data_IF_846804887921
#
_entry.id   IF_846804887921
#
_cell.length_a   1.000
_cell.length_b   1.000
_cell.length_c   1.000
_cell.angle_alpha   90.00
_cell.angle_beta   90.00
_cell.angle_gamma   90.00
#
_symmetry.space_group_name_H-M   'P 1'
#
loop_
_entity.id
_entity.type
_entity.pdbx_description
1 polymer ?
#
# COMPACT_ATOMS: atom_id res chain seq x y z
N UNK A 1 -79.37 38.24 -40.87
CA UNK A 1 -79.97 36.97 -39.67
C UNK A 1 -78.44 36.87 -39.89
N UNK A 2 -78.40 36.30 -38.61
CA UNK A 2 -77.06 35.27 -38.49
C UNK A 2 -76.02 35.35 -39.78
N UNK A 3 -74.93 35.19 -38.69
CA UNK A 3 -73.36 34.79 -38.79
C UNK A 3 -73.18 33.72 -39.67
N UNK A 4 -72.08 33.34 -40.71
CA UNK A 4 -71.07 32.48 -40.43
C UNK A 4 -70.03 33.34 -41.09
N UNK A 5 -68.67 32.40 -40.41
CA UNK A 5 -67.12 32.63 -40.53
C UNK A 5 -66.28 31.67 -41.10
N UNK A 6 -65.65 32.00 -42.11
CA UNK A 6 -64.09 30.99 -42.12
C UNK A 6 -63.35 31.84 -43.19
N UNK A 7 -61.97 32.47 -42.13
CA UNK A 7 -60.67 31.38 -41.83
C UNK A 7 -60.06 31.09 -42.45
N UNK A 8 -58.64 31.94 -42.83
CA UNK A 8 -57.45 31.53 -43.53
C UNK A 8 -56.60 32.13 -42.29
N UNK A 9 -55.80 31.20 -41.81
CA UNK A 9 -54.54 31.93 -41.01
C UNK A 9 -53.15 32.40 -41.76
N UNK A 10 -52.99 33.23 -41.04
CA UNK A 10 -51.52 34.03 -41.58
C UNK A 10 -50.60 34.15 -40.34
N UNK A 11 -49.50 33.44 -40.82
CA UNK A 11 -48.52 32.75 -40.12
C UNK A 11 -47.69 34.58 -39.97
N UNK A 12 -47.65 35.43 -39.29
CA UNK A 12 -46.68 36.42 -39.01
C UNK A 12 -45.80 36.24 -37.63
N UNK A 13 -44.46 35.99 -38.53
CA UNK A 13 -43.35 35.98 -38.36
C UNK A 13 -42.82 36.97 -37.25
N UNK A 14 -42.78 37.15 -35.96
CA UNK A 14 -42.52 37.72 -35.32
C UNK A 14 -41.03 37.79 -34.93
N UNK A 15 -40.61 38.98 -35.19
CA UNK A 15 -38.98 38.63 -34.88
C UNK A 15 -38.72 38.64 -33.00
N UNK A 16 -38.14 37.55 -32.78
CA UNK A 16 -37.38 37.28 -31.51
C UNK A 16 -36.18 38.24 -31.54
N UNK A 17 -36.42 39.50 -30.82
CA UNK A 17 -35.00 40.02 -29.69
C UNK A 17 -34.52 39.03 -28.59
N UNK A 18 -33.86 38.19 -29.37
CA UNK A 18 -32.71 37.54 -28.46
C UNK A 18 -31.94 38.31 -28.42
N UNK A 19 -31.82 39.26 -26.31
CA UNK A 19 -30.73 39.96 -26.07
C UNK A 19 -30.18 38.54 -25.68
N UNK A 20 -28.88 38.92 -26.34
CA UNK A 20 -27.40 38.06 -26.08
C UNK A 20 -26.92 38.18 -24.55
N UNK A 21 -27.55 37.46 -23.51
CA UNK A 21 -26.98 37.53 -22.21
C UNK A 21 -26.14 36.48 -22.50
N UNK A 22 -24.47 37.21 -23.41
CA UNK A 22 -23.43 36.19 -23.27
C UNK A 22 -23.15 35.86 -21.46
N UNK A 23 -23.70 34.91 -21.25
CA UNK A 23 -22.98 34.07 -19.90
C UNK A 23 -21.98 34.16 -20.31
N UNK A 24 -21.27 35.03 -19.75
CA UNK A 24 -19.79 34.88 -19.34
C UNK A 24 -19.45 34.16 -18.49
N UNK A 25 -19.80 32.96 -18.91
CA UNK A 25 -19.00 31.62 -17.36
C UNK A 25 -18.33 32.18 -17.08
N UNK A 26 -17.98 32.55 -16.12
CA UNK A 26 -16.65 32.25 -15.13
C UNK A 26 -15.77 31.15 -15.08
N UNK A 27 -15.57 30.48 -16.44
CA UNK A 27 -14.14 30.07 -16.05
C UNK A 27 -13.31 30.26 -14.77
N UNK A 28 -13.37 29.54 -13.86
CA UNK A 28 -12.40 29.85 -12.16
C UNK A 28 -11.54 29.05 -12.98
N UNK A 29 -10.72 29.71 -13.33
CA UNK A 29 -9.15 28.77 -14.03
C UNK A 29 -8.81 28.22 -12.81
N UNK A 30 -8.66 26.80 -12.92
CA UNK A 30 -7.79 25.98 -11.97
C UNK A 30 -6.24 26.71 -11.96
N UNK A 31 -5.76 27.36 -11.25
CA UNK A 31 -4.42 27.67 -10.82
C UNK A 31 -3.55 27.16 -10.08
N UNK A 32 -4.07 25.57 -9.10
CA UNK A 32 -3.56 25.30 -8.68
C UNK A 32 -2.39 24.28 -9.12
N UNK A 33 -1.09 24.07 -8.37
CA UNK A 33 -0.53 22.93 -9.35
C UNK A 33 -0.64 21.72 -8.88
N UNK A 34 -0.39 20.43 -9.82
CA UNK A 34 -0.63 19.11 -9.27
C UNK A 34 0.94 19.02 -8.50
N UNK A 35 0.54 17.91 -7.60
CA UNK A 35 2.32 17.35 -6.95
C UNK A 35 2.34 16.16 -6.50
N UNK A 36 3.20 15.96 -6.17
CA UNK A 36 3.74 13.99 -6.16
C UNK A 36 2.79 13.64 -4.59
N UNK A 37 1.98 12.95 -4.32
CA UNK A 37 1.34 12.68 -3.29
C UNK A 37 2.47 11.13 -3.09
N UNK A 38 2.22 10.16 -3.73
CA UNK A 38 3.10 9.19 -3.50
C UNK A 38 3.73 8.69 -4.60
N UNK A 39 4.63 7.73 -4.41
CA UNK A 39 5.79 7.08 -5.30
C UNK A 39 5.93 5.51 -4.77
N UNK A 40 6.08 4.86 -5.72
CA UNK A 40 6.60 3.21 -5.31
C UNK A 40 7.68 3.24 -6.13
N UNK A 41 8.93 2.11 -5.95
CA UNK A 41 9.04 2.26 -4.37
C UNK A 41 9.27 3.57 -3.58
N UNK A 42 9.18 3.48 -2.49
CA UNK A 42 8.89 5.08 -1.98
C UNK A 42 10.50 5.77 -1.79
N UNK A 43 10.57 7.02 -1.46
CA UNK A 43 12.03 7.49 -1.18
C UNK A 43 13.13 6.56 -0.21
N UNK A 44 14.17 6.40 -0.69
CA UNK A 44 15.02 5.86 0.33
C UNK A 44 14.84 4.66 0.49
N UNK A 45 13.87 4.00 -0.50
CA UNK A 45 13.83 2.12 -0.25
C UNK A 45 14.89 1.25 -0.63
N UNK A 46 14.66 0.49 0.40
CA UNK A 46 16.30 -0.72 0.35
C UNK A 46 15.31 -2.37 -0.35
N UNK A 47 16.11 -3.05 -0.78
CA UNK A 47 16.05 -4.27 -1.23
C UNK A 47 14.86 -4.64 -2.12
N UNK A 48 14.76 -3.71 -2.91
CA UNK A 48 13.76 -3.31 -3.86
C UNK A 48 14.18 -3.91 -5.24
N UNK A 49 13.00 -5.27 -5.13
CA UNK A 49 13.12 -6.13 -5.86
C UNK A 49 13.34 -5.46 -7.41
N UNK A 50 14.35 -6.62 -7.76
CA UNK A 50 15.34 -5.80 -9.74
C UNK A 50 14.20 -6.41 -10.88
N UNK A 51 12.93 -6.47 -10.40
CA UNK A 51 12.10 -6.43 -11.33
C UNK A 51 10.43 -5.24 -11.05
N UNK A 52 10.73 -4.04 -9.94
CA UNK A 52 10.11 -3.35 -9.70
C UNK A 52 10.03 -2.45 -10.52
N UNK A 53 8.65 -1.76 -10.93
CA UNK A 53 7.97 -0.50 -11.68
C UNK A 53 8.09 0.65 -10.58
N UNK A 54 7.88 1.39 -11.30
CA UNK A 54 8.19 2.86 -10.84
C UNK A 54 7.17 3.79 -10.88
N UNK A 55 6.23 3.80 -9.87
CA UNK A 55 4.67 5.11 -10.14
C UNK A 55 4.85 6.00 -9.30
N UNK A 56 4.31 7.05 -9.81
CA UNK A 56 4.14 8.35 -8.66
C UNK A 56 2.66 8.60 -8.97
N UNK A 57 1.93 8.58 -7.87
CA UNK A 57 0.24 9.56 -8.40
C UNK A 57 0.10 10.93 -7.62
N UNK A 58 -0.40 11.86 -8.46
CA UNK A 58 -0.53 12.62 -8.48
C UNK A 58 -2.14 13.36 -7.72
N UNK A 59 -2.06 14.69 -6.29
CA UNK A 59 -2.61 15.00 -6.07
C UNK A 59 -3.97 15.70 -6.73
N UNK A 60 -3.89 15.55 -8.10
CA UNK A 60 -5.25 15.87 -9.29
C UNK A 60 -5.37 15.51 -10.59
N UNK A 61 -6.19 14.89 -11.48
CA UNK A 61 -6.37 14.70 -12.62
C UNK A 61 -4.90 14.63 -13.01
N UNK A 62 -4.31 14.25 -14.05
CA UNK A 62 -3.07 14.66 -14.78
C UNK A 62 -3.75 14.68 -16.03
N UNK A 63 -3.15 15.38 -16.95
CA UNK A 63 -3.47 15.55 -18.63
C UNK A 63 -2.56 14.22 -18.77
N UNK A 64 -3.31 12.96 -19.86
CA UNK A 64 -2.55 11.96 -19.88
C UNK A 64 -1.44 12.14 -20.85
N UNK A 65 -1.90 13.31 -22.25
CA UNK A 65 -0.32 13.34 -22.72
C UNK A 65 0.17 14.25 -22.37
N UNK A 66 0.87 14.52 -21.08
CA UNK A 66 1.71 14.88 -20.22
C UNK A 66 2.38 14.20 -20.01
N UNK A 67 2.14 13.11 -19.40
CA UNK A 67 2.39 11.78 -18.45
C UNK A 67 3.62 11.18 -19.41
N UNK A 68 4.48 11.50 -20.21
CA UNK A 68 5.51 10.42 -20.86
C UNK A 68 7.07 10.69 -20.52
N UNK A 69 7.77 10.18 -21.48
CA UNK A 69 9.29 10.15 -20.95
C UNK A 69 10.26 11.70 -20.85
N UNK A 70 9.69 12.69 -21.59
CA UNK A 70 9.80 14.16 -20.82
C UNK A 70 9.24 14.25 -19.55
N UNK A 71 8.19 13.99 -19.19
CA UNK A 71 7.28 13.76 -17.62
C UNK A 71 8.42 13.10 -16.39
N UNK A 72 8.89 11.62 -16.49
CA UNK A 72 9.35 10.30 -16.19
C UNK A 72 10.47 10.04 -16.67
N UNK A 73 11.49 9.78 -15.95
CA UNK A 73 12.59 9.23 -15.89
C UNK A 73 13.16 7.98 -14.69
N UNK A 74 13.88 7.39 -15.22
CA UNK A 74 14.88 6.81 -13.60
C UNK A 74 16.26 6.28 -14.30
N UNK A 75 17.50 6.79 -13.24
CA UNK A 75 18.54 6.84 -13.81
C UNK A 75 19.39 6.25 -12.88
N UNK A 76 20.96 5.56 -13.13
CA UNK A 76 21.71 5.26 -12.29
C UNK A 76 22.88 6.43 -12.31
N UNK A 77 22.81 7.53 -11.76
CA UNK A 77 23.92 8.56 -11.81
C UNK A 77 23.53 9.62 -12.70
N UNK A 78 23.84 10.37 -13.79
CA UNK A 78 23.39 10.39 -15.21
C UNK A 78 23.41 9.80 -16.01
N UNK A 79 23.20 7.92 -15.94
CA UNK A 79 22.50 7.48 -17.19
C UNK A 79 21.34 6.90 -17.52
N UNK A 80 20.48 7.11 -17.80
CA UNK A 80 19.22 6.90 -17.91
C UNK A 80 18.73 5.40 -18.09
N UNK A 81 17.87 4.55 -17.39
CA UNK A 81 17.55 3.68 -17.63
C UNK A 81 16.13 3.31 -18.91
N UNK A 82 17.13 2.35 -19.59
CA UNK A 82 15.15 2.08 -20.65
C UNK A 82 14.05 1.48 -19.96
N UNK A 83 12.60 2.03 -20.48
CA UNK A 83 11.51 1.68 -19.61
C UNK A 83 10.21 1.80 -20.51
N UNK A 84 9.28 1.35 -20.55
CA UNK A 84 8.09 2.35 -20.69
C UNK A 84 7.18 3.16 -19.74
N UNK A 85 6.55 3.81 -20.67
CA UNK A 85 5.82 4.76 -19.68
C UNK A 85 4.45 4.42 -20.25
N UNK A 86 3.05 3.79 -19.36
CA UNK A 86 1.94 4.23 -18.78
C UNK A 86 1.40 4.96 -17.82
N UNK A 87 0.00 5.44 -18.32
CA UNK A 87 -0.56 5.86 -17.49
C UNK A 87 -1.16 5.04 -16.84
N UNK A 88 -2.02 5.44 -15.88
CA UNK A 88 -2.58 4.54 -14.96
C UNK A 88 -3.71 5.35 -14.44
N UNK A 89 -5.12 4.88 -14.41
CA UNK A 89 -5.90 5.69 -13.86
C UNK A 89 -5.64 7.37 -14.78
N UNK A 90 -5.90 8.50 -14.14
CA UNK A 90 -6.10 9.71 -14.77
C UNK A 90 -5.24 10.51 -13.80
N UNK A 91 -4.26 9.85 -12.89
CA UNK A 91 -3.60 10.86 -11.93
C UNK A 91 -2.51 9.93 -11.56
N UNK A 92 -2.10 8.88 -12.32
CA UNK A 92 -0.49 8.27 -12.19
C UNK A 92 -0.15 8.18 -13.50
N UNK A 93 1.74 8.07 -13.20
CA UNK A 93 2.17 7.28 -13.82
C UNK A 93 3.54 6.51 -13.70
N UNK A 94 3.11 5.08 -14.38
CA UNK A 94 4.06 4.10 -14.40
C UNK A 94 5.13 4.17 -15.14
N UNK A 95 6.40 3.80 -14.64
CA UNK A 95 7.49 3.91 -15.64
C UNK A 95 7.99 1.98 -15.41
N UNK A 96 8.05 1.49 -16.81
CA UNK A 96 7.99 -0.45 -16.36
C UNK A 96 9.84 -0.35 -16.91
N UNK A 97 10.93 -0.68 -16.33
CA UNK A 97 12.24 -0.92 -16.77
C UNK A 97 11.80 -2.07 -18.09
N UNK A 98 12.53 -1.68 -19.52
CA UNK A 98 12.55 -2.91 -20.09
C UNK A 98 13.29 -4.09 -19.61
N UNK A 99 14.27 -3.80 -18.90
CA UNK A 99 15.39 -4.59 -18.31
C UNK A 99 15.08 -5.23 -16.86
N UNK A 100 15.63 -6.23 -16.34
CA UNK A 100 15.54 -6.13 -14.76
C UNK A 100 16.82 -5.25 -14.41
N UNK A 101 16.99 -4.23 -13.34
CA UNK A 101 17.38 -3.63 -12.48
C UNK A 101 18.50 -4.66 -12.19
N UNK A 102 19.68 -3.61 -12.14
CA UNK A 102 21.03 -4.04 -11.42
C UNK A 102 20.60 -4.10 -10.17
N UNK A 103 21.51 -5.01 -9.24
CA UNK A 103 21.68 -5.77 -8.13
C UNK A 103 22.32 -4.37 -7.17
N UNK A 104 21.97 -4.13 -5.32
CA UNK A 104 22.78 -3.52 -5.05
C UNK A 104 22.97 -2.29 -6.08
N UNK A 105 22.07 -0.99 -6.51
CA UNK A 105 21.98 0.04 -7.55
C UNK A 105 21.26 0.76 -6.99
N UNK A 106 21.26 2.27 -6.67
CA UNK A 106 20.76 2.97 -6.28
C UNK A 106 20.21 4.00 -7.55
N UNK A 107 18.58 4.22 -7.93
CA UNK A 107 18.63 4.24 -8.64
C UNK A 107 17.01 5.74 -8.31
N UNK A 108 17.29 6.70 -8.97
CA UNK A 108 17.17 7.86 -8.97
C UNK A 108 16.11 7.85 -10.07
N UNK A 109 14.62 8.35 -9.34
CA UNK A 109 13.35 8.60 -10.28
C UNK A 109 12.92 10.38 -10.24
N UNK A 110 12.57 10.69 -11.58
CA UNK A 110 12.65 12.01 -11.08
C UNK A 110 10.94 12.39 -12.11
N UNK A 111 10.00 13.01 -11.60
CA UNK A 111 9.33 14.02 -12.31
C UNK A 111 9.35 15.24 -12.06
N UNK A 112 9.60 15.63 -14.00
CA UNK A 112 9.52 16.86 -14.23
C UNK A 112 8.70 17.85 -14.42
N UNK A 113 8.85 19.08 -14.57
CA UNK A 113 7.63 19.99 -14.70
C UNK A 113 6.79 20.38 -16.02
N UNK A 114 7.06 19.32 -16.84
CA UNK A 114 6.30 18.80 -17.80
C UNK A 114 5.28 18.07 -17.79
N UNK A 115 4.53 17.50 -16.75
CA UNK A 115 3.87 16.85 -16.20
C UNK A 115 2.30 18.01 -15.93
N UNK A 116 1.79 18.05 -16.37
CA UNK A 116 0.96 18.91 -16.16
C UNK A 116 -0.55 18.49 -16.15
N UNK A 117 -2.01 19.49 -15.35
CA UNK A 117 -2.93 18.74 -14.85
C UNK A 117 -4.19 18.84 -16.15
N UNK A 118 -5.23 18.85 -16.36
CA UNK A 118 -5.77 19.10 -17.15
C UNK A 118 -6.39 20.03 -17.36
N UNK A 119 -6.00 21.20 -16.48
CA UNK A 119 -5.77 22.76 -16.92
C UNK A 119 -4.61 23.05 -17.08
N UNK A 120 -3.56 22.38 -17.49
CA UNK A 120 -2.16 23.09 -18.27
C UNK A 120 -1.24 23.74 -16.87
N UNK A 121 -1.68 23.48 -15.70
CA UNK A 121 -0.69 23.77 -14.81
C UNK A 121 0.30 22.41 -14.12
N UNK A 122 1.66 22.64 -14.51
CA UNK A 122 3.57 21.98 -14.22
C UNK A 122 2.78 21.90 -12.59
N UNK A 123 3.65 20.81 -12.54
CA UNK A 123 4.29 20.35 -11.07
C UNK A 123 5.04 21.84 -10.63
N UNK A 124 4.99 21.95 -9.46
CA UNK A 124 5.88 23.22 -9.18
C UNK A 124 7.33 23.14 -9.04
N UNK A 125 7.62 21.86 -9.03
CA UNK A 125 9.28 22.16 -9.13
C UNK A 125 9.12 20.16 -9.60
N UNK A 126 10.33 20.37 -9.95
CA UNK A 126 11.08 18.62 -9.95
C UNK A 126 11.03 17.62 -8.78
N UNK A 127 10.04 16.47 -8.73
CA UNK A 127 10.43 16.02 -7.94
C UNK A 127 11.50 14.56 -8.41
N UNK A 128 12.06 14.70 -6.96
CA UNK A 128 13.40 13.42 -7.14
C UNK A 128 13.16 12.31 -5.85
N UNK A 129 13.11 11.17 -5.97
CA UNK A 129 13.20 10.34 -5.17
C UNK A 129 14.53 9.19 -5.50
N UNK A 130 14.81 8.24 -4.33
CA UNK A 130 15.89 7.55 -4.83
C UNK A 130 15.45 5.72 -4.12
N UNK A 131 16.06 4.82 -4.88
CA UNK A 131 15.66 3.67 -3.82
C UNK A 131 17.14 2.51 -4.56
N UNK A 132 17.55 1.85 -3.45
CA UNK A 132 18.42 0.37 -3.57
C UNK A 132 17.59 -0.42 -3.88
N UNK A 133 18.12 -1.58 -5.10
CA UNK A 133 18.04 -2.34 -5.32
C UNK A 133 18.57 -3.58 -4.30
N UNK A 134 17.87 -5.11 -4.53
CA UNK A 134 18.44 -5.69 -3.39
C UNK A 134 19.78 -6.30 -3.91
N UNK A 135 20.62 -6.69 -2.96
CA UNK A 135 22.23 -7.56 -2.56
C UNK A 135 22.10 -8.95 -3.13
N UNK A 136 23.17 -9.08 -2.76
CA UNK A 136 23.32 -10.52 -2.59
C UNK A 136 23.14 -10.99 -0.81
N UNK A 137 22.27 -11.47 -0.58
CA UNK A 137 22.84 -12.09 0.78
C UNK A 137 23.67 -12.62 0.73
N UNK A 138 24.78 -12.59 1.90
CA UNK A 138 25.86 -12.80 1.89
C UNK A 138 25.16 -13.75 3.05
N UNK A 139 25.31 -14.91 2.90
CA UNK A 139 25.02 -16.45 3.40
C UNK A 139 25.91 -16.30 4.95
N UNK A 140 26.03 -15.64 5.79
CA UNK A 140 26.55 -15.20 7.30
C UNK A 140 26.47 -16.68 7.97
N UNK A 141 27.22 -17.45 7.02
CA UNK A 141 27.80 -19.00 7.59
C UNK A 141 26.91 -19.98 8.56
N UNK A 142 25.84 -20.57 8.06
CA UNK A 142 25.71 -22.17 8.17
C UNK A 142 27.12 -22.62 8.97
N UNK A 143 27.48 -22.48 9.81
CA UNK A 143 28.58 -22.97 10.64
C UNK A 143 28.21 -24.57 10.62
N UNK A 144 28.32 -25.35 9.66
CA UNK A 144 28.58 -26.70 9.34
C UNK A 144 29.32 -27.45 10.35
N UNK A 145 28.71 -27.70 11.92
CA UNK A 145 29.65 -28.79 13.01
C UNK A 145 29.25 -29.97 12.36
N UNK A 146 29.36 -30.19 11.19
CA UNK A 146 29.13 -31.87 11.02
C UNK A 146 30.63 -32.30 11.30
N UNK A 147 31.35 -33.21 12.34
CA UNK A 147 32.20 -34.14 12.22
C UNK A 147 33.72 -33.50 12.28
N UNK A 148 34.34 -34.33 13.57
CA UNK A 148 34.62 -35.36 14.46
C UNK A 148 35.23 -35.24 15.66
N UNK A 149 34.75 -36.64 16.48
CA UNK A 149 35.88 -37.37 17.77
C UNK A 149 36.49 -36.17 18.08
N UNK A 150 36.93 -35.95 19.44
CA UNK A 150 37.94 -36.47 20.34
C UNK A 150 37.35 -36.67 21.61
N UNK A 151 37.60 -37.50 21.85
CA UNK A 151 37.59 -38.66 22.96
C UNK A 151 38.58 -37.95 24.38
N UNK A 152 38.86 -37.57 24.98
CA UNK A 152 39.97 -37.79 25.99
C UNK A 152 40.56 -36.60 26.67
N UNK A 153 40.52 -36.42 27.99
CA UNK A 153 41.43 -36.08 28.92
C UNK A 153 41.98 -35.20 29.23
N UNK A 154 42.08 -33.67 29.89
CA UNK A 154 42.67 -33.46 31.15
C UNK A 154 42.36 -32.60 31.60
N UNK A 155 42.18 -33.11 33.11
CA UNK A 155 41.52 -32.27 34.31
C UNK A 155 43.06 -31.12 34.10
N UNK A 156 42.36 -29.43 33.97
CA UNK A 156 43.21 -28.70 34.95
C UNK A 156 42.10 -28.22 35.89
N UNK A 157 42.80 -28.08 37.14
CA UNK A 157 42.28 -27.56 38.21
C UNK A 157 42.14 -26.33 38.61
N UNK A 158 41.19 -25.23 39.40
CA UNK A 158 41.42 -24.17 39.67
C UNK A 158 41.99 -23.08 38.78
N UNK A 159 41.67 -22.24 38.07
CA UNK A 159 41.94 -21.16 38.38
C UNK A 159 40.59 -20.26 39.25
N UNK A 160 41.04 -19.38 40.20
CA UNK A 160 40.04 -18.60 41.17
C UNK A 160 38.70 -17.94 40.57
N UNK A 161 37.72 -17.74 41.50
CA UNK A 161 36.96 -16.90 41.63
C UNK A 161 36.88 -15.91 40.46
N UNK A 162 35.55 -16.10 39.51
CA UNK A 162 35.04 -14.92 39.04
C UNK A 162 33.42 -15.64 39.17
N UNK A 163 32.48 -14.54 39.65
CA UNK A 163 31.29 -14.83 40.37
C UNK A 163 30.25 -15.34 39.08
N UNK A 164 29.48 -16.06 39.32
CA UNK A 164 27.93 -16.33 38.97
C UNK A 164 27.74 -16.36 37.83
N UNK A 165 28.30 -17.39 36.92
CA UNK A 165 27.12 -17.50 35.89
C UNK A 165 26.71 -19.57 35.97
N UNK A 166 25.91 -19.73 36.37
CA UNK A 166 25.08 -20.57 36.45
C UNK A 166 23.67 -20.47 36.00
N UNK A 167 23.14 -19.92 35.09
CA UNK A 167 21.70 -20.00 34.43
C UNK A 167 21.83 -19.41 32.68
N UNK A 168 22.15 -19.93 32.13
CA UNK A 168 22.46 -20.19 30.86
C UNK A 168 21.32 -21.43 30.76
N UNK A 169 19.68 -21.02 31.07
CA UNK A 169 18.33 -21.36 30.61
C UNK A 169 16.85 -20.50 30.95
N UNK A 170 17.60 -19.45 30.78
CA UNK A 170 16.41 -17.86 30.89
C UNK A 170 17.09 -16.34 30.74
N UNK A 171 16.97 -17.04 28.86
CA UNK A 171 16.85 -15.34 28.14
C UNK A 171 15.48 -15.94 27.62
N UNK A 172 14.16 -15.86 28.33
CA UNK A 172 12.82 -15.64 27.85
C UNK A 172 12.42 -14.69 28.42
N UNK A 173 12.75 -13.80 30.33
CA UNK A 173 12.20 -12.69 30.82
C UNK A 173 13.28 -11.73 30.89
N UNK A 174 14.00 -10.90 29.93
CA UNK A 174 13.95 -9.50 29.69
C UNK A 174 12.28 -8.88 30.04
N UNK A 175 11.62 -8.86 30.73
CA UNK A 175 10.24 -7.97 30.42
C UNK A 175 10.30 -6.93 31.80
N UNK A 176 11.60 -6.31 31.40
CA UNK A 176 12.00 -5.03 32.57
C UNK A 176 12.01 -3.24 32.10
N UNK A 177 11.89 -3.16 30.82
CA UNK A 177 11.83 -1.69 30.17
C UNK A 177 10.29 -1.59 29.52
N UNK A 178 9.86 -0.31 29.70
CA UNK A 178 8.12 -0.41 28.90
C UNK A 178 7.85 -0.41 27.77
N UNK A 179 8.87 -0.02 26.99
CA UNK A 179 8.38 0.72 25.38
C UNK A 179 9.08 0.25 24.72
N UNK A 180 10.37 -1.36 24.34
CA UNK A 180 10.07 -1.82 22.61
C UNK A 180 9.24 -2.77 22.34
N UNK A 181 8.12 -1.84 21.80
CA UNK A 181 6.84 -2.62 21.06
C UNK A 181 7.83 -3.77 19.96
N UNK A 182 8.07 -4.35 19.98
CA UNK A 182 8.52 -5.47 18.39
C UNK A 182 7.24 -5.60 17.22
N UNK A 183 7.55 -5.36 16.35
CA UNK A 183 7.18 -5.47 14.64
C UNK A 183 5.99 -7.31 15.16
N UNK A 184 5.43 -6.82 14.23
CA UNK A 184 4.43 -7.97 14.37
C UNK A 184 5.38 -8.97 13.41
N UNK A 185 5.82 -10.27 13.28
CA UNK A 185 6.94 -10.99 12.50
C UNK A 185 5.31 -11.58 11.40
N UNK A 186 5.89 -11.72 10.32
CA UNK A 186 5.14 -11.68 9.02
C UNK A 186 5.45 -13.34 8.73
N UNK A 187 6.96 -13.77 8.89
CA UNK A 187 7.21 -14.64 8.14
C UNK A 187 7.03 -14.85 6.51
N UNK A 188 6.56 -15.62 6.21
CA UNK A 188 6.36 -16.20 4.58
C UNK A 188 5.38 -14.48 3.74
N UNK A 189 4.84 -13.86 4.50
CA UNK A 189 3.67 -13.04 4.36
C UNK A 189 4.47 -11.88 3.99
N UNK A 190 5.95 -11.39 4.42
CA UNK A 190 6.52 -10.48 4.12
C UNK A 190 6.88 -10.31 2.22
N UNK A 191 6.41 -11.16 1.48
CA UNK A 191 6.70 -10.76 -0.23
C UNK A 191 5.20 -10.71 -0.69
N UNK A 192 3.78 -10.89 0.01
CA UNK A 192 2.70 -11.26 -0.36
C UNK A 192 2.19 -9.71 0.03
N UNK A 193 1.40 -9.22 -1.28
CA UNK A 193 0.58 -7.56 -1.03
C UNK A 193 -0.71 -8.61 -0.91
N UNK A 194 -0.97 -9.44 -0.90
CA UNK A 194 -2.66 -10.00 -0.68
C UNK A 194 -2.72 -11.60 -0.33
N UNK A 195 -3.34 -11.53 0.31
CA UNK A 195 -3.55 -13.55 1.06
C UNK A 195 -4.70 -13.62 1.30
N UNK A 196 -5.77 -14.30 0.78
CA UNK A 196 -7.25 -14.68 1.13
C UNK A 196 -7.43 -16.03 1.33
N UNK A 197 -8.62 -16.00 1.72
CA UNK A 197 -9.08 -17.22 2.28
C UNK A 197 -10.58 -17.69 0.85
N UNK A 198 -10.77 -16.87 0.52
CA UNK A 198 -12.01 -16.91 0.09
C UNK A 198 -11.94 -16.54 -1.59
N UNK A 199 -10.74 -16.18 -1.75
CA UNK A 199 -10.32 -15.43 -3.50
C UNK A 199 -9.91 -14.37 -3.52
N UNK A 200 -9.77 -13.90 -4.61
CA UNK A 200 -10.15 -12.31 -4.96
C UNK A 200 -10.41 -12.01 -5.91
N UNK A 201 -11.32 -10.82 -5.85
CA UNK A 201 -11.79 -10.30 -6.67
C UNK A 201 -11.89 -8.84 -7.30
N UNK A 202 -11.54 -8.16 -8.59
CA UNK A 202 -11.10 -6.72 -8.56
C UNK A 202 -12.43 -6.57 -9.85
N UNK A 203 -12.82 -4.81 -10.23
CA UNK A 203 -13.42 -4.74 -10.98
C UNK A 203 -11.89 -3.14 -11.40
N UNK A 204 -12.36 -3.15 -12.79
CA UNK A 204 -12.00 -1.99 -13.22
C UNK A 204 -12.80 -0.65 -14.01
N UNK A 205 -13.79 -1.10 -13.44
CA UNK A 205 -14.79 0.16 -13.61
C UNK A 205 -14.31 1.75 -13.31
N UNK A 206 -13.24 1.99 -12.91
CA UNK A 206 -12.70 3.21 -12.98
C UNK A 206 -10.99 3.42 -13.00
N UNK A 207 -10.27 2.56 -13.70
CA UNK A 207 -8.67 2.50 -13.68
C UNK A 207 -8.71 1.01 -13.40
N UNK A 208 -7.24 0.39 -14.01
CA UNK A 208 -6.91 -1.00 -13.55
C UNK A 208 -6.19 -1.09 -12.14
N UNK A 209 -6.82 -1.92 -11.32
CA UNK A 209 -6.45 -2.45 -10.27
C UNK A 209 -4.81 -2.92 -10.35
N UNK A 210 -3.93 -2.63 -9.58
CA UNK A 210 -2.20 -2.96 -9.90
C UNK A 210 -1.86 -3.53 -8.09
N UNK A 211 -1.58 -4.47 -8.36
CA UNK A 211 -0.79 -5.46 -7.04
C UNK A 211 0.90 -6.11 -7.41
N UNK A 212 1.19 -4.66 -6.13
CA UNK A 212 3.13 -4.62 -6.51
C UNK A 212 3.33 -5.86 -5.44
N UNK A 213 3.09 -6.89 -5.68
CA UNK A 213 3.71 -7.94 -4.64
C UNK A 213 2.78 -9.43 -5.27
N UNK A 214 3.93 -10.28 -4.27
CA UNK A 214 2.83 -11.77 -4.31
C UNK A 214 1.20 -12.04 -4.26
N UNK A 215 0.52 -13.05 -4.46
CA UNK A 215 -0.81 -12.97 -4.24
C UNK A 215 -0.87 -14.55 -3.36
N UNK A 216 -1.62 -14.83 -2.43
CA UNK A 216 -1.53 -16.32 -2.30
C UNK A 216 -3.43 -16.50 -1.72
N UNK A 217 -3.66 -17.28 -2.75
CA UNK A 217 -5.28 -18.07 -2.75
C UNK A 217 -5.53 -19.29 -2.06
N UNK A 218 -5.92 -19.10 -1.05
CA UNK A 218 -6.20 -20.88 0.19
C UNK A 218 -7.37 -20.25 1.26
N UNK A 219 -7.70 -21.78 0.95
CA UNK A 219 -8.12 -22.80 0.09
C UNK A 219 -8.73 -22.08 -1.11
N UNK A 220 -9.50 -21.33 -0.92
CA UNK A 220 -10.25 -20.78 -2.29
C UNK A 220 -9.02 -20.36 -3.48
N UNK A 221 -8.54 -21.19 -4.41
CA UNK A 221 -7.86 -20.36 -5.17
C UNK A 221 -8.24 -19.34 -6.35
N UNK A 222 -9.47 -18.98 -6.37
CA UNK A 222 -10.19 -18.19 -7.37
C UNK A 222 -9.61 -16.77 -7.21
N UNK A 223 -8.90 -16.31 -8.46
CA UNK A 223 -8.70 -14.98 -8.92
C UNK A 223 -9.61 -14.52 -10.07
N UNK A 224 -10.69 -13.64 -9.44
CA UNK A 224 -11.91 -12.99 -10.85
C UNK A 224 -11.52 -11.57 -10.74
N UNK A 225 -10.68 -10.75 -12.36
CA UNK A 225 -11.17 -9.46 -12.50
C UNK A 225 -12.01 -9.30 -13.81
N UNK A 226 -13.17 -8.40 -13.62
CA UNK A 226 -14.20 -7.76 -13.98
C UNK A 226 -15.24 -9.15 -14.41
N UNK A 227 -14.95 -9.95 -13.66
CA UNK A 227 -15.96 -11.25 -13.76
C UNK A 227 -15.29 -12.56 -14.63
N UNK A 228 -14.39 -12.52 -14.90
CA UNK A 228 -13.29 -13.33 -15.71
C UNK A 228 -12.16 -13.48 -14.72
N UNK A 229 -11.31 -15.00 -14.92
CA UNK A 229 -10.15 -15.56 -14.43
C UNK A 229 -9.47 -14.04 -14.51
N UNK A 230 -8.27 -14.05 -13.77
CA UNK A 230 -7.46 -13.48 -13.57
C UNK A 230 -6.22 -13.66 -14.73
N UNK A 231 -5.66 -12.32 -15.00
CA UNK A 231 -4.62 -12.59 -16.19
C UNK A 231 -3.67 -11.36 -15.89
N UNK A 232 -2.56 -11.73 -16.72
CA UNK A 232 -0.97 -10.91 -16.36
C UNK A 232 -1.51 -9.23 -16.17
N UNK A 233 -2.80 -8.89 -17.16
CA UNK A 233 -3.18 -7.57 -17.11
C UNK A 233 -4.30 -7.07 -16.27
N UNK A 234 -5.21 -8.03 -15.78
CA UNK A 234 -6.49 -7.76 -15.20
C UNK A 234 -6.84 -8.95 -14.01
N UNK A 235 -6.18 -8.64 -12.50
CA UNK A 235 -5.73 -7.24 -12.37
C UNK A 235 -4.23 -7.58 -12.27
N UNK A 236 -3.70 -6.29 -12.65
CA UNK A 236 -1.84 -6.51 -13.14
C UNK A 236 -1.54 -7.00 -11.71
N UNK A 237 -1.10 -7.82 -11.74
CA UNK A 237 0.12 -8.82 -10.41
C UNK A 237 1.79 -8.51 -10.97
N UNK A 238 1.98 -7.56 -9.98
CA UNK A 238 3.21 -7.67 -10.86
C UNK A 238 4.25 -8.18 -9.42
N UNK A 239 4.17 -9.76 -9.43
CA UNK A 239 4.64 -10.78 -8.75
C UNK A 239 4.17 -12.10 -8.79
N UNK A 240 3.92 -13.22 -8.32
CA UNK A 240 3.25 -14.64 -8.39
C UNK A 240 1.76 -14.86 -7.92
N UNK A 241 0.72 -14.90 -8.65
CA UNK A 241 -0.33 -15.48 -8.41
C UNK A 241 -0.28 -16.89 -7.61
N UNK A 242 -0.32 -17.58 -6.63
CA UNK A 242 -0.52 -18.75 -6.33
C UNK A 242 -1.83 -18.80 -6.04
N UNK A 243 -2.62 -19.44 -6.36
CA UNK A 243 -3.81 -20.11 -6.73
C UNK A 243 -3.82 -21.20 -7.09
N UNK A 244 -4.54 -22.38 -6.02
CA UNK A 244 -4.40 -24.13 -6.41
C UNK A 244 -3.39 -24.21 -6.88
N UNK A 245 -2.19 -23.91 -6.08
CA UNK A 245 -0.53 -23.78 -6.31
C UNK A 245 -0.64 -25.11 -5.30
N UNK A 246 0.28 -26.32 -6.38
CA UNK A 246 0.65 -27.79 -5.88
C UNK A 246 1.99 -27.54 -4.55
N UNK A 247 2.66 -26.66 -4.63
CA UNK A 247 3.68 -26.40 -3.69
C UNK A 247 3.66 -26.18 -2.40
N UNK A 248 2.27 -25.35 -2.39
CA UNK A 248 1.64 -25.40 -1.29
C UNK A 248 2.79 -23.85 -0.31
N UNK A 249 2.61 -23.06 -1.06
CA UNK A 249 3.08 -21.89 -0.71
C UNK A 249 1.64 -21.11 -0.14
N UNK A 250 0.95 -20.86 -0.98
CA UNK A 250 -0.63 -20.00 -0.29
C UNK A 250 -1.00 -20.54 0.74
N UNK A 251 -0.88 -22.15 1.04
CA UNK A 251 -1.02 -22.67 2.18
C UNK A 251 -0.05 -21.83 3.37
N UNK A 252 1.27 -22.34 2.99
CA UNK A 252 2.06 -21.88 4.50
C UNK A 252 2.20 -19.74 4.56
N UNK A 253 1.84 -18.93 3.70
CA UNK A 253 1.33 -17.92 4.09
C UNK A 253 0.39 -17.68 5.01
N UNK A 254 -1.22 -18.38 4.40
CA UNK A 254 -2.01 -18.62 5.71
C UNK A 254 -1.73 -19.80 6.65
N UNK A 255 -0.84 -19.84 7.11
CA UNK A 255 -0.32 -20.66 8.22
C UNK A 255 0.58 -19.45 8.89
N UNK A 256 1.15 -18.60 8.23
CA UNK A 256 1.77 -17.44 8.72
C UNK A 256 0.76 -16.46 9.03
N UNK A 257 0.12 -15.86 8.20
CA UNK A 257 -1.27 -15.29 8.86
C UNK A 257 -1.75 -15.37 9.86
N UNK A 258 -2.13 -16.46 10.34
CA UNK A 258 -2.88 -17.61 11.35
C UNK A 258 -1.93 -16.89 12.74
N UNK A 259 -0.66 -17.34 12.58
CA UNK A 259 0.47 -17.06 13.79
C UNK A 259 0.73 -15.00 13.84
N UNK A 260 0.40 -14.37 12.87
CA UNK A 260 0.75 -13.24 12.53
C UNK A 260 -0.57 -12.12 13.25
N UNK A 261 -1.79 -12.62 12.95
CA UNK A 261 -2.79 -12.60 13.73
C UNK A 261 -2.84 -12.84 15.06
N UNK A 262 -2.34 -13.86 15.62
CA UNK A 262 -2.61 -14.23 17.07
C UNK A 262 -1.37 -13.41 17.78
N UNK A 263 -0.37 -13.06 17.37
CA UNK A 263 0.65 -12.16 17.46
C UNK A 263 0.21 -10.74 17.85
N UNK A 264 -0.50 -10.22 17.41
CA UNK A 264 -1.09 -8.75 17.20
C UNK A 264 -2.12 -9.09 17.76
N UNK A 265 -3.15 -9.47 17.77
CA UNK A 265 -3.92 -9.59 19.08
C UNK A 265 -3.96 -10.49 20.28
N UNK A 266 -2.77 -11.17 20.66
CA UNK A 266 -2.70 -11.40 21.84
C UNK A 266 -1.07 -10.75 22.49
N UNK A 267 -1.02 -9.20 22.01
CA UNK A 267 -0.38 -7.74 21.98
C UNK A 267 -1.23 -7.49 23.66
N UNK A 268 -0.17 -7.45 24.76
CA UNK A 268 -1.04 -6.41 25.55
C UNK A 268 -2.29 -5.01 25.31
N UNK A 269 -3.29 -4.73 26.11
CA UNK A 269 -4.28 -4.20 25.23
C UNK A 269 -3.59 -2.68 25.78
N UNK A 270 -3.63 -1.73 24.78
CA UNK A 270 -2.75 -0.57 24.95
C UNK A 270 -4.09 0.62 24.59
N UNK A 271 -3.73 1.87 24.04
CA UNK A 271 -4.90 2.99 24.02
C UNK A 271 -6.56 2.53 23.73
N UNK A 272 -7.28 2.90 24.23
CA UNK A 272 -8.80 2.34 24.07
C UNK A 272 -9.33 3.51 23.23
N UNK A 273 -10.11 3.08 22.23
CA UNK A 273 -10.17 4.45 20.94
C UNK A 273 -10.82 3.63 19.94
N UNK A 274 -11.86 4.77 19.59
CA UNK A 274 -13.32 3.48 18.51
C UNK A 274 -13.01 4.81 17.24
N UNK A 275 -12.35 6.07 17.06
CA UNK A 275 -12.96 7.12 16.38
C UNK A 275 -10.90 7.88 16.26
N UNK A 276 -10.22 7.07 15.44
CA UNK A 276 -9.37 7.83 15.52
C UNK A 276 -8.81 9.64 14.34
N UNK A 277 -9.99 9.66 13.77
CA UNK A 277 -9.89 10.96 13.10
C UNK A 277 -9.68 12.42 13.75
N UNK A 278 -8.45 12.69 12.77
CA UNK A 278 -7.96 14.03 12.95
C UNK A 278 -6.82 13.59 14.49
N UNK A 279 -6.53 12.83 14.66
CA UNK A 279 -5.62 11.90 16.03
C UNK A 279 -4.36 12.20 15.33
N UNK A 280 -2.91 12.21 15.83
CA UNK A 280 -1.56 12.54 15.56
C UNK A 280 -1.37 11.39 16.71
N UNK A 281 -0.72 9.64 16.74
CA UNK A 281 -0.80 8.77 17.54
C UNK A 281 0.86 8.60 17.46
N UNK A 282 1.51 8.51 18.68
CA UNK A 282 2.22 7.87 18.81
C UNK A 282 2.42 6.62 18.61
N UNK A 283 4.05 5.78 18.85
CA UNK A 283 3.92 4.49 18.54
C UNK A 283 3.76 3.77 19.32
N UNK A 284 2.52 2.68 19.42
CA UNK A 284 2.61 1.69 20.23
C UNK A 284 1.27 1.08 20.17
N UNK A 285 0.62 0.07 20.92
CA UNK A 285 -0.90 -0.48 21.03
C UNK A 285 -1.91 0.15 20.98
N UNK A 286 -3.22 0.56 19.88
CA UNK A 286 -4.80 1.16 20.00
C UNK A 286 -5.09 -0.27 20.21
N UNK A 287 -6.57 0.09 20.66
CA UNK A 287 -7.67 -0.59 20.88
C UNK A 287 -9.21 -0.45 20.56
N UNK A 288 -9.92 -1.40 19.98
CA UNK A 288 -11.29 -0.88 20.36
C UNK A 288 -11.83 -2.23 20.61
N UNK A 289 -12.77 -2.34 21.48
CA UNK A 289 -13.88 -3.62 21.63
C UNK A 289 -15.09 -4.05 20.22
N UNK A 290 -14.79 -2.62 19.33
CA UNK A 290 -15.82 -2.80 18.77
C UNK A 290 -15.51 -2.50 17.23
N UNK A 291 -16.11 -1.47 16.26
CA UNK A 291 -15.69 -0.73 15.04
C UNK A 291 -14.56 0.14 15.21
N UNK A 292 -13.30 0.18 15.29
CA UNK A 292 -13.03 1.32 14.60
C UNK A 292 -12.92 1.74 13.14
N UNK A 293 -12.85 3.34 13.48
CA UNK A 293 -13.03 4.05 12.34
C UNK A 293 -12.14 5.46 12.08
N UNK A 294 -12.04 6.06 10.86
CA UNK A 294 -11.34 7.05 10.08
C UNK A 294 -12.58 7.36 9.11
N UNK A 295 -13.52 8.98 9.60
CA UNK A 295 -14.21 9.25 9.32
C UNK A 295 -14.06 9.78 7.54
N UNK A 296 -15.37 10.35 7.19
CA UNK A 296 -15.32 10.86 5.59
C UNK A 296 -14.12 11.75 5.57
N UNK A 297 -12.63 11.77 4.87
CA UNK A 297 -11.54 13.14 4.35
C UNK A 297 -11.07 12.92 5.69
N UNK A 298 -11.17 11.96 6.79
CA UNK A 298 -10.12 12.16 8.27
C UNK A 298 -9.21 11.83 7.59
N UNK A 299 -7.99 12.37 8.49
CA UNK A 299 -6.48 12.06 8.82
C UNK A 299 -6.52 11.54 9.90
N UNK A 300 -5.65 10.60 9.82
CA UNK A 300 -4.53 10.14 11.01
C UNK A 300 -2.92 10.19 10.93
N UNK A 301 -2.09 10.41 12.08
CA UNK A 301 -1.13 10.93 11.49
C UNK A 301 -0.33 9.79 12.35
N UNK A 302 0.10 8.89 12.22
CA UNK A 302 1.44 8.42 13.07
C UNK A 302 2.36 8.93 12.97
N UNK A 303 3.20 9.47 14.00
CA UNK A 303 4.48 10.24 14.15
C UNK A 303 5.73 8.59 15.25
N UNK A 304 6.24 8.63 14.18
CA UNK A 304 7.51 7.72 14.87
C UNK A 304 8.61 8.75 15.95
N UNK A 305 7.99 9.95 16.23
CA UNK A 305 9.13 10.56 17.22
C UNK A 305 10.69 10.79 16.86
N UNK A 306 10.67 10.64 15.22
CA UNK A 306 12.33 10.51 14.94
C UNK A 306 12.73 9.82 15.27
N UNK A 307 11.99 8.21 15.09
CA UNK A 307 12.45 6.99 15.15
C UNK A 307 11.85 5.83 14.17
N UNK A 308 12.45 4.89 13.32
CA UNK A 308 12.43 4.51 12.26
C UNK A 308 12.11 3.00 12.66
N UNK A 309 12.25 2.60 13.84
CA UNK A 309 11.91 1.13 14.17
C UNK A 309 10.13 1.27 15.40
N UNK A 310 9.95 2.55 15.15
CA UNK A 310 8.64 2.83 15.68
C UNK A 310 7.66 2.08 15.37
N UNK A 311 6.65 1.09 15.85
CA UNK A 311 5.95 0.23 15.64
C UNK A 311 4.31 0.74 16.53
N UNK A 312 3.01 0.15 15.57
CA UNK A 312 2.22 0.65 15.56
C UNK A 312 1.04 -0.89 15.69
N UNK A 313 0.27 -1.08 16.65
CA UNK A 313 -0.66 -2.00 16.19
C UNK A 313 -1.78 -1.71 17.16
N UNK A 314 -2.53 -1.68 16.15
CA UNK A 314 -4.29 -1.42 16.35
C UNK A 314 -5.47 -3.22 16.37
N UNK A 315 -5.60 -3.03 17.40
CA UNK A 315 -6.55 -4.48 17.85
C UNK A 315 -7.79 -3.90 17.84
N UNK A 316 -8.81 -4.36 16.67
CA UNK A 316 -10.43 -4.01 16.47
C UNK A 316 -11.12 -5.16 16.74
N UNK A 317 -12.32 -5.30 18.23
CA UNK A 317 -12.72 -6.38 18.10
C UNK A 317 -13.77 -6.72 17.05
N UNK A 318 -14.09 -5.73 16.01
CA UNK A 318 -14.76 -6.46 14.98
C UNK A 318 -14.27 -5.61 13.86
N UNK A 319 -14.59 -4.56 13.22
CA UNK A 319 -14.45 -3.98 12.02
C UNK A 319 -13.37 -2.63 11.87
N UNK A 320 -12.63 -2.41 10.85
CA UNK A 320 -12.09 -1.56 10.49
C UNK A 320 -12.74 -0.65 9.68
N UNK A 321 -13.29 0.11 9.75
CA UNK A 321 -14.03 1.21 8.69
C UNK A 321 -13.23 2.30 8.56
N UNK A 322 -12.45 2.54 7.35
CA UNK A 322 -11.85 3.59 6.63
C UNK A 322 -13.18 4.75 5.50
N UNK A 323 -13.00 5.50 5.83
CA UNK A 323 -14.18 6.19 5.05
C UNK A 323 -13.28 6.83 3.85
N UNK A 324 -14.01 7.10 3.02
CA UNK A 324 -13.93 8.09 1.74
C UNK A 324 -13.23 9.11 1.93
N UNK A 325 -11.77 8.99 0.86
CA UNK A 325 -11.10 10.37 0.93
C UNK A 325 -10.08 10.40 2.00
N UNK A 326 -10.33 9.68 3.26
CA UNK A 326 -9.54 9.86 4.67
C UNK A 326 -7.47 9.05 3.80
N UNK A 327 -7.12 9.65 4.68
CA UNK A 327 -5.73 9.25 4.84
C UNK A 327 -4.98 8.98 6.38
N UNK A 328 -4.00 7.85 5.93
CA UNK A 328 -3.34 7.49 7.30
C UNK A 328 -1.82 8.32 6.33
N UNK A 329 -1.29 9.00 7.28
CA UNK A 329 0.12 9.64 7.03
C UNK A 329 0.85 9.65 8.00
N UNK A 330 2.16 9.18 7.51
CA UNK A 330 3.57 8.71 8.11
C UNK A 330 4.22 10.24 8.21
N UNK A 331 4.85 9.87 9.53
CA UNK A 331 5.81 11.38 9.65
C UNK A 331 6.72 10.98 10.82
N UNK A 332 7.69 11.23 10.78
CA UNK A 332 9.05 11.31 11.90
C UNK A 332 9.19 9.93 11.79
N UNK A 333 9.50 9.28 10.63
CA UNK A 333 10.52 8.00 10.57
C UNK A 333 9.39 6.92 11.17
N UNK A 334 7.83 7.17 11.33
CA UNK A 334 7.00 5.80 10.70
C UNK A 334 7.16 5.44 9.61
N UNK A 335 6.64 4.19 9.58
CA UNK A 335 7.15 3.92 8.62
C UNK A 335 5.73 2.63 8.02
N UNK A 336 5.43 2.08 7.11
CA UNK A 336 4.17 1.53 6.62
C UNK A 336 5.13 0.33 6.42
N UNK A 337 5.97 -0.33 6.90
CA UNK A 337 6.50 -2.08 7.13
C UNK A 337 6.40 -2.00 9.16
N UNK A 338 5.94 -1.21 9.64
CA UNK A 338 5.68 -1.32 11.53
C UNK A 338 4.27 -0.60 11.77
N UNK A 339 3.49 -0.74 10.80
CA UNK A 339 2.24 -0.08 10.96
C UNK A 339 1.40 -1.85 10.58
N UNK A 340 0.50 -2.24 11.86
CA UNK A 340 -0.02 -3.37 11.83
C UNK A 340 -1.75 -3.10 12.21
N UNK A 341 -2.90 -3.71 11.52
CA UNK A 341 -4.03 -3.59 11.81
C UNK A 341 -4.63 -4.88 12.12
N UNK A 342 -4.91 -5.36 13.24
CA UNK A 342 -5.84 -6.33 13.55
C UNK A 342 -7.31 -6.54 13.75
N UNK A 343 -8.17 -7.03 13.05
CA UNK A 343 -9.47 -6.88 13.61
C UNK A 343 -9.95 -7.99 13.47
N UNK A 344 -11.28 -8.67 14.38
CA UNK A 344 -12.28 -9.56 14.41
C UNK A 344 -12.91 -9.92 13.84
N UNK A 345 -13.20 -8.92 12.82
CA UNK A 345 -13.80 -8.66 11.59
C UNK A 345 -13.35 -8.63 10.13
N UNK A 346 -13.74 -7.62 9.41
CA UNK A 346 -13.78 -7.01 7.86
C UNK A 346 -12.97 -5.95 8.28
N UNK A 347 -12.36 -5.50 6.86
CA UNK A 347 -11.83 -3.93 6.95
C UNK A 347 -12.61 -3.37 5.83
N UNK A 348 -12.98 -2.59 6.08
CA UNK A 348 -14.05 -1.83 4.85
C UNK A 348 -13.09 -0.59 4.66
N UNK A 349 -12.43 -0.52 3.78
CA UNK A 349 -11.45 0.77 2.86
C UNK A 349 -12.07 1.72 1.95
N UNK A 350 -12.70 2.76 2.49
CA UNK A 350 -13.33 3.59 1.28
C UNK A 350 -12.91 3.88 -0.47
N UNK A 351 -13.49 4.60 -1.00
CA UNK A 351 -12.51 4.98 -2.55
C UNK A 351 -12.00 6.48 -2.23
N UNK A 352 -10.67 6.87 -2.54
CA UNK A 352 -9.84 7.73 -2.94
C UNK A 352 -9.31 7.69 -0.98
N UNK A 353 -9.08 6.37 -0.97
CA UNK A 353 -8.22 6.54 0.10
C UNK A 353 -6.47 6.76 0.21
N UNK A 354 -5.74 6.97 1.29
CA UNK A 354 -4.69 6.64 0.75
C UNK A 354 -4.00 5.94 2.64
N UNK A 355 -3.70 4.59 2.27
CA UNK A 355 -3.89 3.80 3.64
C UNK A 355 -2.46 3.36 3.78
N UNK A 356 -1.87 3.28 5.14
CA UNK A 356 -0.65 2.79 5.22
C UNK A 356 -0.41 1.36 6.74
N UNK A 357 -0.10 0.23 6.51
CA UNK A 357 -0.04 -0.55 7.13
C UNK A 357 -0.27 -1.97 6.54
N UNK A 358 -0.10 -3.02 7.11
CA UNK A 358 -0.68 -4.63 6.89
C UNK A 358 -2.12 -4.42 7.62
N UNK A 359 -2.64 -4.82 6.92
CA UNK A 359 -4.39 -5.64 6.87
C UNK A 359 -4.28 -6.71 7.43
N UNK A 360 -4.64 -7.52 8.89
CA UNK A 360 -4.78 -9.08 9.42
C UNK A 360 -6.23 -8.38 9.79
N UNK A 361 -7.02 -9.04 8.56
CA UNK A 361 -8.47 -9.46 8.90
C UNK A 361 -9.40 -11.00 9.47
N UNK A 362 -9.43 -11.44 10.41
CA UNK A 362 -10.30 -12.46 10.25
C UNK A 362 -11.56 -12.89 9.13
N UNK A 363 -11.83 -12.20 8.44
CA UNK A 363 -12.88 -11.85 7.52
C UNK A 363 -12.74 -11.93 6.48
N UNK A 364 -13.10 -10.75 5.94
CA UNK A 364 -12.93 -9.74 4.74
C UNK A 364 -11.88 -9.00 4.53
N UNK A 365 -11.30 -8.44 2.90
CA UNK A 365 -11.14 -6.81 3.46
C UNK A 365 -11.63 -6.49 1.99
N UNK A 366 -12.31 -4.71 1.90
CA UNK A 366 -12.91 -4.37 0.50
C UNK A 366 -11.75 -3.24 0.50
N UNK A 367 -12.06 -2.60 -0.40
CA UNK A 367 -10.73 -1.62 -0.96
C UNK A 367 -11.36 -0.98 -2.19
N UNK A 368 -12.51 0.36 -1.57
CA UNK A 368 -13.13 1.10 -3.05
C UNK A 368 -12.22 1.65 -3.93
N UNK A 369 -13.21 2.28 -5.09
CA UNK A 369 -12.60 3.33 -5.96
C UNK A 369 -11.31 3.56 -5.98
N UNK A 370 -10.58 3.76 -6.76
CA UNK A 370 -9.26 4.50 -6.78
C UNK A 370 -8.19 4.73 -5.37
N UNK A 371 -8.32 4.01 -4.48
CA UNK A 371 -7.81 3.97 -3.36
C UNK A 371 -5.76 3.73 -3.24
N UNK A 372 -4.97 4.04 -2.75
CA UNK A 372 -3.80 3.65 -2.49
C UNK A 372 -3.41 3.02 -1.32
N UNK A 373 -2.86 1.63 -1.27
CA UNK A 373 -2.55 0.74 0.00
C UNK A 373 -1.04 0.60 -0.14
N UNK A 374 -0.05 1.52 0.83
CA UNK A 374 1.11 0.83 0.85
C UNK A 374 1.31 0.13 2.22
N UNK A 375 1.67 -1.50 1.81
CA UNK A 375 1.18 -2.37 3.06
C UNK A 375 0.39 -3.51 1.90
N UNK A 376 -0.27 -4.32 3.35
CA UNK A 376 -0.49 -5.81 2.67
C UNK A 376 -2.47 -6.44 3.13
N UNK A 377 -3.19 -6.76 2.11
CA UNK A 377 -4.24 -6.91 2.84
C UNK A 377 -4.32 -8.71 2.73
N UNK A 378 -4.55 -8.90 3.91
CA UNK A 378 -4.36 -10.17 4.39
C UNK A 378 -5.65 -10.59 4.96
N UNK A 379 -6.45 -11.60 4.94
CA UNK A 379 -7.60 -12.42 5.62
C UNK A 379 -7.75 -13.90 5.73
N UNK A 380 -8.08 -14.10 6.64
CA UNK A 380 -8.02 -15.66 6.93
C UNK A 380 -9.40 -16.18 6.51
N UNK A 381 -10.25 -15.86 6.54
CA UNK A 381 -11.53 -16.88 6.00
C UNK A 381 -12.33 -16.44 4.29
N UNK A 382 -12.48 -15.13 4.41
CA UNK A 382 -12.69 -14.23 3.52
C UNK A 382 -12.25 -13.88 2.11
N UNK A 383 -12.75 -12.74 1.31
CA UNK A 383 -12.65 -12.23 0.13
C UNK A 383 -11.86 -11.07 0.15
N UNK A 384 -10.71 -10.76 -0.90
CA UNK A 384 -10.41 -9.75 -0.90
C UNK A 384 -10.99 -8.78 -2.20
N UNK A 385 -11.78 -8.38 -2.41
CA UNK A 385 -12.42 -6.88 -3.02
C UNK A 385 -11.99 -5.98 -3.35
N UNK A 386 -11.51 -5.58 -4.53
CA UNK A 386 -10.41 -4.35 -5.14
C UNK A 386 -11.49 -3.49 -6.08
N UNK A 387 -11.39 -2.09 -6.30
CA UNK A 387 -11.97 -1.34 -7.27
C UNK A 387 -10.98 -0.21 -7.51
N UNK A 388 -10.20 -0.83 -9.25
CA UNK A 388 -9.06 -0.15 -9.55
C UNK A 388 -8.55 1.04 -8.52
N UNK A 389 -7.51 0.03 -8.06
CA UNK A 389 -6.98 0.30 -6.57
C UNK A 389 -5.08 -0.22 -6.87
N UNK A 390 -4.11 0.76 -5.86
CA UNK A 390 -2.82 0.46 -6.43
C UNK A 390 -2.72 -0.25 -5.25
N UNK A 391 -2.10 -1.16 -4.99
CA UNK A 391 -1.65 -2.03 -3.89
C UNK A 391 -0.16 -2.36 -3.66
N UNK A 392 0.72 -1.77 -2.91
CA UNK A 392 2.33 -2.07 -3.04
C UNK A 392 3.02 -2.18 -1.57
N UNK A 393 3.52 -3.23 -1.24
CA UNK A 393 4.48 -3.95 -0.25
C UNK A 393 5.20 -2.32 -0.07
N UNK A 394 5.24 -2.42 1.77
CA UNK A 394 5.84 -1.33 2.13
C UNK A 394 7.47 -2.01 2.00
N UNK A 395 8.37 -1.09 1.66
CA UNK A 395 9.58 -0.76 1.90
C UNK A 395 10.32 -1.43 3.05
N UNK A 396 10.80 -2.37 3.53
CA UNK A 396 12.06 -2.44 4.40
C UNK A 396 12.80 -2.31 5.41
#
# INVERSE_FOLDING_TARGET
MKKVSSGLTALLLLPLFACGEQLVGWKIDDTTAPTVLWTTPEDGAEEVSLRATVLATFSKTMAPASLNHEAMTLSVGDVLTDGEISVIGSESILFTPTDELDRDTVYTASIFTSATDLSGNPLGAIYRWSFRTGGFIEDTGIIDTGDTEDTGDTQDTQDTQDTQDTQDTQDTQDTGEPWDLLPVDLGSLSQFVAVAGAGLTSSNSGGITVLGGHVGLNPTGTCLGDGVTCTATNPVINGILYANDPEGVAAQAKADLTVAYADAMGRPPGTLVNDISGMTLAPGVYTSASTMSIAVSGVVTLDGQGDDNSVWIFQVGSSLTVNNNAQVILINGARAANVFWAMGASSTIGGDVVFQGTVLASASNSVGTRSVVIGRLLCSSGQITLLSNTISLPTL
#
